data_IF_308488114957
#
_entry.id   IF_308488114957
#
_cell.length_a   1.000
_cell.length_b   1.000
_cell.length_c   1.000
_cell.angle_alpha   90.00
_cell.angle_beta   90.00
_cell.angle_gamma   90.00
#
_symmetry.space_group_name_H-M   'P 1'
#
loop_
_entity.id
_entity.type
_entity.pdbx_description
1 polymer ?
#
# COMPACT_ATOMS: atom_id res chain seq x y z
N UNK A 1 -26.42 -14.75 25.31
CA UNK A 1 -27.38 -15.89 25.15
C UNK A 1 -28.09 -15.43 23.64
N UNK A 2 -27.31 -16.12 22.69
CA UNK A 2 -27.59 -15.35 21.43
C UNK A 2 -26.84 -16.48 20.70
N UNK A 3 -28.01 -17.07 19.76
CA UNK A 3 -28.25 -18.43 19.29
C UNK A 3 -27.57 -18.50 17.82
N UNK A 4 -26.34 -18.77 17.72
CA UNK A 4 -25.66 -18.63 16.08
C UNK A 4 -26.23 -20.06 15.62
N UNK A 5 -26.94 -19.86 14.60
CA UNK A 5 -27.58 -20.47 13.45
C UNK A 5 -26.40 -21.44 12.59
N UNK A 6 -26.24 -22.05 12.28
CA UNK A 6 -24.94 -23.12 11.86
C UNK A 6 -25.87 -23.72 10.00
N UNK A 7 -25.19 -23.12 9.40
CA UNK A 7 -25.26 -23.34 7.78
C UNK A 7 -24.47 -24.99 7.63
N UNK A 8 -25.69 -25.86 7.63
CA UNK A 8 -24.28 -27.18 7.03
C UNK A 8 -24.68 -27.34 5.50
N UNK A 9 -23.14 -27.55 5.38
CA UNK A 9 -22.87 -27.79 3.94
C UNK A 9 -22.93 -29.19 3.62
N UNK A 10 -23.63 -29.49 2.35
CA UNK A 10 -24.73 -31.14 1.96
C UNK A 10 -23.74 -31.09 0.59
N UNK A 11 -22.54 -32.33 1.23
CA UNK A 11 -21.83 -32.94 0.18
C UNK A 11 -23.05 -34.15 -0.88
N UNK A 12 -23.08 -34.00 -1.66
CA UNK A 12 -23.66 -34.62 -2.34
C UNK A 12 -22.77 -35.69 -3.44
N UNK A 13 -22.74 -37.19 -3.22
CA UNK A 13 -21.86 -38.08 -3.72
C UNK A 13 -22.76 -38.97 -4.09
N UNK A 14 -22.45 -39.34 -5.67
CA UNK A 14 -22.65 -40.20 -6.51
C UNK A 14 -23.94 -40.53 -7.05
N UNK A 15 -24.34 -40.81 -7.99
CA UNK A 15 -24.89 -41.66 -9.19
C UNK A 15 -24.83 -42.08 -10.82
N UNK A 16 -23.71 -42.91 -10.67
CA UNK A 16 -23.69 -43.95 -12.05
C UNK A 16 -25.01 -44.61 -12.50
N UNK A 17 -25.37 -44.00 -13.75
CA UNK A 17 -26.60 -45.38 -14.06
C UNK A 17 -25.90 -45.06 -15.82
N UNK A 18 -25.67 -45.66 -16.48
CA UNK A 18 -25.29 -47.13 -17.21
C UNK A 18 -26.89 -47.64 -17.99
N UNK A 19 -27.55 -47.16 -19.32
CA UNK A 19 -27.98 -48.37 -20.05
C UNK A 19 -29.02 -47.04 -21.12
N UNK A 20 -28.85 -47.79 -22.61
CA UNK A 20 -29.02 -48.28 -23.60
C UNK A 20 -29.26 -48.13 -24.82
N UNK A 21 -28.31 -48.39 -25.70
CA UNK A 21 -28.62 -47.81 -27.48
C UNK A 21 -30.11 -47.76 -27.88
N UNK A 22 -29.60 -46.98 -28.87
CA UNK A 22 -30.29 -47.08 -30.38
C UNK A 22 -29.67 -46.37 -31.29
N UNK A 23 -29.46 -47.38 -32.39
CA UNK A 23 -29.20 -47.71 -33.38
C UNK A 23 -29.80 -46.92 -34.18
N UNK A 24 -29.44 -45.93 -35.62
CA UNK A 24 -30.04 -45.67 -37.26
C UNK A 24 -29.38 -44.69 -37.55
N UNK A 25 -28.82 -44.93 -39.08
CA UNK A 25 -28.09 -44.54 -39.24
C UNK A 25 -28.24 -43.41 -40.64
N UNK A 26 -27.24 -42.48 -41.00
CA UNK A 26 -27.47 -41.65 -42.76
C UNK A 26 -27.73 -40.07 -42.39
N UNK A 27 -27.23 -39.35 -43.14
CA UNK A 27 -25.72 -38.96 -44.12
C UNK A 27 -24.52 -38.39 -44.20
N UNK A 28 -23.29 -38.74 -44.66
CA UNK A 28 -22.98 -37.51 -44.97
C UNK A 28 -22.86 -36.98 -46.24
N UNK A 29 -22.45 -36.08 -45.98
CA UNK A 29 -22.28 -34.83 -47.35
C UNK A 29 -20.96 -34.73 -47.60
N UNK A 30 -20.55 -35.98 -48.44
CA UNK A 30 -19.25 -35.40 -49.29
C UNK A 30 -19.17 -34.48 -50.20
N UNK A 31 -18.46 -33.14 -49.30
CA UNK A 31 -18.32 -31.88 -50.16
C UNK A 31 -16.77 -31.68 -50.36
N UNK A 32 -16.45 -31.95 -51.94
CA UNK A 32 -15.19 -31.03 -52.46
C UNK A 32 -14.31 -30.07 -52.00
N UNK A 33 -13.23 -30.45 -51.61
CA UNK A 33 -12.58 -28.78 -51.40
C UNK A 33 -12.10 -28.55 -52.81
N UNK A 34 -12.72 -27.66 -53.09
CA UNK A 34 -12.09 -27.22 -54.40
C UNK A 34 -11.07 -25.80 -54.45
N UNK A 35 -9.84 -26.06 -54.14
CA UNK A 35 -8.82 -25.13 -53.89
C UNK A 35 -8.60 -24.17 -55.18
N UNK A 36 -9.62 -22.88 -55.38
CA UNK A 36 -9.37 -22.16 -56.35
C UNK A 36 -7.22 -21.28 -55.94
N UNK A 37 -6.70 -21.69 -56.30
CA UNK A 37 -5.29 -20.82 -56.34
C UNK A 37 -5.85 -19.52 -57.01
N UNK A 38 -5.97 -18.51 -56.38
CA UNK A 38 -5.47 -17.29 -56.96
C UNK A 38 -4.09 -16.82 -57.23
N UNK A 39 -4.25 -16.46 -58.69
CA UNK A 39 -2.43 -15.82 -58.63
C UNK A 39 -1.98 -14.72 -57.94
N UNK A 40 -0.91 -14.76 -57.77
CA UNK A 40 -0.14 -13.69 -56.97
C UNK A 40 0.25 -12.64 -57.82
N UNK A 41 -0.43 -11.15 -57.72
CA UNK A 41 -0.25 -10.38 -58.51
C UNK A 41 0.95 -9.61 -57.44
N UNK A 42 2.49 -10.07 -57.76
CA UNK A 42 3.79 -9.59 -57.33
C UNK A 42 3.65 -7.87 -57.31
N UNK A 43 3.14 -7.01 -56.36
CA UNK A 43 3.38 -5.61 -56.53
C UNK A 43 5.08 -5.52 -55.62
N UNK A 44 5.38 -4.65 -56.75
CA UNK A 44 6.64 -4.34 -56.38
C UNK A 44 7.11 -3.61 -54.48
N UNK A 45 7.52 -4.34 -54.02
CA UNK A 45 8.11 -3.45 -52.59
C UNK A 45 8.86 -1.86 -53.04
N UNK A 46 8.78 -1.09 -52.04
CA UNK A 46 9.24 -0.15 -52.35
C UNK A 46 10.52 0.27 -51.83
N UNK A 47 11.47 0.79 -51.93
CA UNK A 47 12.89 0.56 -51.52
C UNK A 47 12.27 1.13 -49.96
N UNK A 48 13.46 0.65 -48.87
CA UNK A 48 12.93 1.15 -47.47
C UNK A 48 13.87 3.18 -47.46
N UNK A 49 12.89 3.93 -47.07
CA UNK A 49 13.33 5.41 -47.37
C UNK A 49 14.50 5.43 -46.08
N UNK A 50 15.46 6.06 -46.78
CA UNK A 50 16.33 6.66 -45.85
C UNK A 50 16.10 7.36 -44.86
N UNK A 51 16.54 6.53 -43.56
CA UNK A 51 16.57 6.85 -42.03
C UNK A 51 17.40 8.24 -42.11
N UNK A 52 16.92 9.15 -42.12
CA UNK A 52 18.25 10.33 -41.62
C UNK A 52 18.23 10.22 -40.50
N UNK A 53 19.56 9.81 -40.24
CA UNK A 53 19.96 10.32 -38.74
C UNK A 53 20.84 11.59 -38.87
N UNK A 54 20.03 12.18 -37.46
CA UNK A 54 20.93 13.48 -37.08
C UNK A 54 22.00 12.99 -36.78
N UNK A 55 22.90 13.69 -37.27
CA UNK A 55 24.82 13.34 -37.44
C UNK A 55 24.58 14.45 -36.32
N UNK A 56 25.11 14.30 -34.98
CA UNK A 56 25.76 15.13 -33.65
C UNK A 56 27.32 15.15 -34.26
N UNK A 57 27.33 16.71 -34.99
CA UNK A 57 28.47 17.57 -34.69
C UNK A 57 29.34 16.96 -33.56
N UNK A 58 30.51 16.54 -34.21
CA UNK A 58 31.39 16.88 -32.90
C UNK A 58 31.58 18.07 -31.90
N UNK A 59 31.55 18.10 -31.02
CA UNK A 59 31.82 19.60 -30.38
C UNK A 59 33.09 19.28 -29.67
N UNK A 60 33.75 19.90 -30.21
CA UNK A 60 34.91 20.58 -29.53
C UNK A 60 34.91 20.42 -28.40
N UNK A 61 36.01 19.88 -27.34
CA UNK A 61 36.03 20.28 -25.67
C UNK A 61 36.62 21.89 -25.88
N UNK A 62 35.77 22.41 -25.70
CA UNK A 62 36.61 23.87 -25.41
C UNK A 62 36.90 24.03 -23.60
N UNK A 63 37.94 23.82 -23.23
CA UNK A 63 38.71 23.77 -21.91
C UNK A 63 38.67 25.26 -21.74
N UNK A 64 37.95 25.26 -20.73
CA UNK A 64 38.13 26.94 -19.77
C UNK A 64 38.38 26.38 -18.87
N UNK A 65 39.88 26.71 -18.77
CA UNK A 65 40.77 27.44 -17.96
C UNK A 65 40.34 27.86 -16.39
N UNK A 66 40.29 27.79 -15.21
CA UNK A 66 39.66 28.70 -14.33
C UNK A 66 40.95 29.15 -13.93
N UNK A 67 40.28 30.99 -13.24
CA UNK A 67 41.86 31.65 -12.88
C UNK A 67 41.97 31.31 -11.88
N UNK A 68 43.45 31.28 -11.54
CA UNK A 68 44.46 30.43 -10.59
C UNK A 68 44.55 31.65 -9.35
N UNK A 69 43.86 31.51 -8.39
CA UNK A 69 44.10 32.14 -6.90
C UNK A 69 45.88 31.76 -6.41
N UNK A 70 46.17 32.81 -6.17
CA UNK A 70 47.85 32.51 -5.70
C UNK A 70 47.49 32.16 -4.51
N UNK A 71 48.56 31.53 -3.41
CA UNK A 71 47.82 31.59 -2.03
C UNK A 71 49.05 32.98 -1.56
N UNK A 72 48.39 33.99 -0.93
CA UNK A 72 49.08 35.01 -0.21
C UNK A 72 49.67 34.35 1.31
N UNK A 73 50.96 33.82 1.55
CA UNK A 73 51.16 33.49 2.98
C UNK A 73 51.05 34.64 4.09
N UNK A 74 50.20 34.51 4.97
CA UNK A 74 49.94 35.12 6.61
C UNK A 74 50.21 34.45 7.20
N UNK A 75 51.39 34.36 7.77
CA UNK A 75 51.99 34.01 9.01
C UNK A 75 50.92 34.21 10.44
N UNK A 76 50.85 32.95 10.78
CA UNK A 76 49.92 32.74 12.43
C UNK A 76 50.42 33.66 13.55
N UNK A 77 49.70 34.75 14.05
CA UNK A 77 49.85 35.33 15.31
C UNK A 77 49.38 34.58 16.27
N UNK A 78 50.55 33.91 17.00
CA UNK A 78 50.32 33.46 18.31
C UNK A 78 49.26 34.47 19.28
N UNK A 79 48.31 33.72 19.69
CA UNK A 79 47.16 34.31 21.00
C UNK A 79 47.54 33.67 21.88
N UNK A 80 48.04 34.08 22.75
CA UNK A 80 48.14 33.15 24.74
C UNK A 80 46.62 33.00 24.65
N UNK A 81 46.43 31.54 25.27
CA UNK A 81 45.24 31.10 26.09
C UNK A 81 44.71 31.59 26.96
N UNK A 82 44.10 32.79 27.62
CA UNK A 82 43.40 33.16 28.57
C UNK A 82 42.54 32.39 29.30
N UNK A 83 42.77 31.67 30.22
CA UNK A 83 41.61 30.47 30.55
C UNK A 83 40.63 30.96 31.52
N UNK A 84 39.15 30.80 31.09
CA UNK A 84 38.01 31.66 31.91
C UNK A 84 37.73 31.35 33.07
N UNK A 85 37.51 31.99 34.20
CA UNK A 85 37.20 32.01 35.01
C UNK A 85 35.93 31.79 35.14
N UNK A 86 35.36 30.43 36.36
CA UNK A 86 34.00 30.16 36.51
C UNK A 86 33.20 31.60 36.86
N UNK A 87 32.35 32.00 36.38
CA UNK A 87 30.93 32.87 36.55
C UNK A 87 30.14 31.90 37.19
N UNK A 88 28.82 32.55 38.01
CA UNK A 88 27.59 32.06 38.04
C UNK A 88 26.88 31.85 36.60
N UNK A 89 26.42 30.50 36.56
CA UNK A 89 25.74 30.71 35.31
C UNK A 89 24.07 31.23 35.29
N UNK A 90 23.99 31.83 34.31
CA UNK A 90 22.61 32.53 34.46
C UNK A 90 21.38 31.82 34.43
N UNK A 91 20.41 31.70 35.74
CA UNK A 91 19.21 31.09 35.39
C UNK A 91 17.92 31.67 34.61
N UNK A 92 17.50 31.08 33.86
CA UNK A 92 16.15 31.40 32.71
C UNK A 92 15.06 31.69 33.67
N UNK A 93 14.49 32.65 33.72
CA UNK A 93 12.83 32.90 34.11
C UNK A 93 11.73 32.06 33.47
N UNK A 94 11.92 31.18 32.89
CA UNK A 94 10.69 30.55 32.66
C UNK A 94 11.04 29.16 33.17
N UNK A 95 10.23 28.57 33.99
CA UNK A 95 9.87 27.42 34.69
C UNK A 95 9.64 26.52 33.40
N UNK A 96 9.79 24.97 34.47
CA UNK A 96 9.55 24.27 33.22
C UNK A 96 7.93 24.32 32.54
N UNK A 97 8.09 24.38 31.44
CA UNK A 97 7.04 23.85 30.53
C UNK A 97 6.82 22.72 30.71
N UNK A 98 5.75 21.90 31.42
CA UNK A 98 5.25 20.88 31.25
C UNK A 98 4.74 19.95 30.35
N UNK A 99 5.02 20.08 29.27
CA UNK A 99 5.57 19.04 28.16
C UNK A 99 4.56 17.86 29.14
N UNK A 100 2.81 17.69 29.13
CA UNK A 100 2.74 16.02 29.60
C UNK A 100 3.32 15.58 28.27
N UNK A 101 3.88 14.16 28.92
CA UNK A 101 4.16 13.42 28.18
C UNK A 101 3.24 12.90 27.62
N UNK A 102 3.25 11.65 26.59
CA UNK A 102 2.40 11.24 25.50
C UNK A 102 2.05 10.06 26.45
N UNK A 103 0.80 9.63 26.10
CA UNK A 103 0.10 8.87 27.50
C UNK A 103 1.22 7.21 27.09
N UNK A 104 2.33 7.19 27.80
CA UNK A 104 2.65 6.18 27.95
C UNK A 104 1.41 5.10 28.40
N UNK A 105 0.75 4.50 27.82
CA UNK A 105 -0.22 3.46 28.63
C UNK A 105 0.74 2.54 29.93
N UNK A 106 0.76 3.38 30.90
CA UNK A 106 1.44 2.52 32.32
C UNK A 106 -0.21 1.70 32.79
N UNK A 107 0.07 0.50 32.75
CA UNK A 107 -0.82 -0.69 33.23
C UNK A 107 -1.12 -0.32 34.54
N UNK A 108 -2.45 -0.82 34.17
CA UNK A 108 -3.70 -0.14 35.36
C UNK A 108 -2.97 -1.41 36.86
N UNK A 109 -2.74 -1.47 37.66
CA UNK A 109 -2.38 -2.05 38.26
C UNK A 109 -3.23 -3.63 38.70
N UNK A 110 -3.33 -4.45 38.03
CA UNK A 110 -4.12 -5.84 38.36
C UNK A 110 -4.53 -5.76 39.75
N UNK A 111 -5.53 -5.51 40.63
CA UNK A 111 -5.83 -6.31 42.26
C UNK A 111 -4.96 -7.09 42.58
N UNK A 112 -4.13 -7.00 43.83
CA UNK A 112 -3.99 -8.00 44.55
C UNK A 112 -4.53 -9.50 44.61
N UNK A 113 -4.44 -10.16 43.93
CA UNK A 113 -5.76 -11.51 44.46
C UNK A 113 -4.77 -12.70 45.04
N UNK A 114 -4.94 -12.85 46.53
CA UNK A 114 -4.04 -13.85 47.11
C UNK A 114 -2.95 -14.04 47.38
N UNK A 115 -2.31 -12.87 47.21
CA UNK A 115 -1.00 -12.53 47.54
C UNK A 115 -0.38 -12.51 46.13
N UNK A 116 -1.15 -12.91 45.45
CA UNK A 116 -0.44 -12.80 44.13
C UNK A 116 -0.12 -11.99 43.16
N UNK A 117 0.31 -10.90 42.88
CA UNK A 117 0.51 -9.50 42.26
C UNK A 117 1.86 -9.19 40.86
N UNK A 118 1.53 -8.82 39.89
CA UNK A 118 2.16 -8.30 39.01
C UNK A 118 2.79 -7.31 39.04
N UNK A 119 3.34 -6.94 40.18
CA UNK A 119 4.87 -5.56 39.99
C UNK A 119 4.68 -4.93 38.81
N UNK A 120 5.47 -5.43 37.72
CA UNK A 120 5.42 -5.01 36.46
C UNK A 120 5.35 -5.85 35.76
N UNK A 121 5.13 -5.62 34.20
CA UNK A 121 5.86 -5.94 32.98
C UNK A 121 5.85 -5.05 32.34
N UNK A 122 7.08 -4.75 31.33
CA UNK A 122 7.42 -3.40 30.49
C UNK A 122 8.18 -4.34 29.67
N UNK A 123 8.67 -3.18 28.28
CA UNK A 123 9.63 -3.82 27.64
C UNK A 123 10.85 -2.68 27.89
N UNK A 124 11.99 -2.81 27.27
CA UNK A 124 13.04 -1.88 26.63
C UNK A 124 12.66 -0.34 26.11
N UNK A 125 12.50 -1.50 25.24
CA UNK A 125 12.26 0.11 24.08
C UNK A 125 10.35 0.52 23.96
N UNK A 126 10.38 1.65 23.68
CA UNK A 126 8.76 2.06 22.92
C UNK A 126 8.28 2.27 22.30
N UNK A 127 9.45 1.82 20.99
CA UNK A 127 8.86 1.10 20.27
C UNK A 127 10.44 0.60 19.44
N UNK A 128 10.04 -0.10 18.39
CA UNK A 128 11.26 -1.10 17.86
C UNK A 128 10.84 -1.55 15.85
N UNK A 129 12.24 -2.09 15.59
CA UNK A 129 11.71 -2.31 14.10
C UNK A 129 11.24 -4.07 14.04
N UNK A 130 9.88 -3.98 13.03
CA UNK A 130 9.50 -5.67 13.20
C UNK A 130 11.35 -6.43 12.48
N UNK A 131 11.30 -7.55 13.45
CA UNK A 131 11.84 -8.31 12.95
C UNK A 131 13.54 -8.28 14.09
N UNK A 132 13.34 -6.90 14.97
CA UNK A 132 14.25 -6.79 15.76
C UNK A 132 14.11 -7.14 16.84
N UNK A 133 14.99 -7.37 18.42
CA UNK A 133 14.82 -8.17 19.53
C UNK A 133 14.54 -7.04 20.47
N UNK A 134 13.60 -7.43 20.95
CA UNK A 134 13.15 -6.91 22.18
C UNK A 134 13.06 -7.63 23.28
N UNK A 135 13.46 -6.99 24.71
CA UNK A 135 14.00 -7.10 25.85
C UNK A 135 12.71 -6.98 27.08
N UNK A 136 12.11 -7.89 27.39
CA UNK A 136 11.16 -7.51 28.31
C UNK A 136 11.68 -8.11 29.58
N UNK A 137 10.89 -7.03 31.15
CA UNK A 137 11.00 -6.97 32.00
C UNK A 137 9.61 -7.17 33.05
N UNK A 138 9.86 -8.62 33.89
CA UNK A 138 8.90 -8.31 34.37
C UNK A 138 9.08 -9.09 36.43
N UNK A 139 8.58 -8.58 37.36
CA UNK A 139 8.70 -8.51 38.69
C UNK A 139 6.79 -9.52 38.99
N UNK A 140 6.85 -10.44 39.44
CA UNK A 140 5.40 -11.10 40.08
C UNK A 140 6.24 -11.65 41.47
N UNK A 141 5.33 -10.81 42.12
CA UNK A 141 4.97 -11.57 43.85
C UNK A 141 4.20 -12.59 44.13
N UNK A 142 4.50 -13.57 45.22
CA UNK A 142 3.25 -14.61 45.67
C UNK A 142 3.76 -16.19 44.84
N UNK A 143 4.66 -16.13 43.49
CA UNK A 143 4.30 -17.13 43.41
C UNK A 143 5.66 -17.67 42.79
N UNK A 144 6.60 -18.67 42.46
CA UNK A 144 7.97 -18.87 41.82
C UNK A 144 8.49 -18.79 40.42
N UNK A 145 7.33 -19.26 39.31
CA UNK A 145 7.20 -19.27 38.62
C UNK A 145 6.43 -18.73 37.79
N UNK A 146 6.26 -18.14 35.92
CA UNK A 146 4.85 -17.17 35.26
C UNK A 146 5.60 -17.60 34.14
N UNK A 147 4.13 -17.26 32.88
CA UNK A 147 4.20 -17.79 31.97
C UNK A 147 4.50 -16.76 31.13
N UNK A 148 4.93 -15.95 29.79
CA UNK A 148 4.48 -15.03 28.80
C UNK A 148 4.32 -15.92 27.55
N UNK A 149 3.40 -15.56 27.09
CA UNK A 149 2.75 -15.87 25.74
C UNK A 149 2.81 -14.21 24.69
N UNK A 150 2.85 -14.87 23.67
CA UNK A 150 2.68 -14.03 22.54
C UNK A 150 1.47 -14.49 22.09
N UNK A 151 0.80 -13.36 21.67
CA UNK A 151 -0.92 -13.72 21.45
C UNK A 151 -1.00 -12.60 20.40
N UNK A 152 -1.80 -13.06 18.88
CA UNK A 152 -2.03 -12.26 18.28
C UNK A 152 -3.13 -11.17 18.00
N UNK A 153 -3.96 -10.84 17.22
CA UNK A 153 -4.70 -10.00 16.79
C UNK A 153 -5.98 -10.07 17.99
N UNK A 154 -6.86 -11.67 17.68
CA UNK A 154 -7.82 -12.40 18.40
C UNK A 154 -7.23 -12.31 19.58
N UNK A 155 -5.90 -12.55 20.19
CA UNK A 155 -5.73 -12.56 21.50
C UNK A 155 -5.47 -14.31 21.76
N UNK A 156 -5.40 -14.88 20.40
CA UNK A 156 -5.10 -16.64 20.75
C UNK A 156 -3.66 -16.33 21.13
N UNK A 157 -3.18 -17.61 21.83
CA UNK A 157 -2.36 -17.63 22.39
C UNK A 157 -1.23 -18.75 21.44
N UNK A 158 -0.09 -17.76 20.95
CA UNK A 158 0.64 -18.41 19.81
C UNK A 158 1.97 -19.13 20.84
N UNK A 159 3.17 -18.63 20.40
CA UNK A 159 4.27 -18.72 21.34
C UNK A 159 4.24 -18.27 22.53
N UNK A 160 4.74 -19.75 23.87
CA UNK A 160 5.26 -19.11 25.33
C UNK A 160 6.47 -19.80 25.99
N UNK A 161 6.87 -18.99 26.35
CA UNK A 161 7.85 -18.77 27.58
C UNK A 161 7.90 -19.15 28.94
N UNK A 162 8.26 -20.00 29.57
CA UNK A 162 8.36 -20.66 30.93
C UNK A 162 9.30 -19.83 31.60
N UNK A 163 9.09 -18.95 32.34
CA UNK A 163 9.89 -17.43 33.35
C UNK A 163 10.05 -17.63 34.76
N UNK A 164 10.63 -17.70 35.73
CA UNK A 164 10.72 -17.03 36.74
C UNK A 164 10.03 -15.99 37.24
N UNK A 165 10.14 -15.51 38.29
CA UNK A 165 8.57 -15.23 39.04
C UNK A 165 9.44 -13.79 38.91
N UNK A 166 10.51 -13.48 38.60
CA UNK A 166 11.33 -12.37 38.18
C UNK A 166 12.49 -12.29 37.28
N UNK A 167 12.58 -11.51 36.16
CA UNK A 167 13.87 -11.58 35.54
C UNK A 167 13.24 -10.98 34.09
N UNK A 168 14.14 -11.28 32.69
CA UNK A 168 14.23 -10.70 31.46
C UNK A 168 14.40 -11.47 30.90
N UNK A 169 13.57 -11.60 29.48
CA UNK A 169 14.20 -12.27 28.58
C UNK A 169 13.60 -11.10 26.88
N UNK A 170 15.06 -11.88 26.14
CA UNK A 170 15.19 -10.97 24.57
C UNK A 170 14.34 -11.79 24.22
N UNK A 171 12.95 -11.33 23.13
CA UNK A 171 12.38 -11.78 22.10
C UNK A 171 12.34 -11.09 20.51
N UNK A 172 12.87 -12.19 19.78
CA UNK A 172 12.53 -11.29 18.33
C UNK A 172 10.97 -11.24 18.09
N UNK A 173 11.16 -9.62 17.37
CA UNK A 173 9.55 -9.33 17.05
C UNK A 173 9.38 -9.80 15.66
N UNK A 174 8.11 -9.98 15.23
CA UNK A 174 7.89 -10.77 13.64
C UNK A 174 7.39 -9.53 12.71
N UNK A 175 7.58 -9.56 11.70
CA UNK A 175 6.86 -8.87 10.59
C UNK A 175 5.52 -9.15 10.45
N UNK A 176 4.88 -10.52 10.60
CA UNK A 176 3.16 -10.77 10.78
C UNK A 176 2.27 -10.21 12.25
N UNK A 177 3.84 -9.65 13.03
CA UNK A 177 2.75 -8.42 14.22
C UNK A 177 2.47 -7.66 14.12
N UNK A 178 2.17 -7.05 12.78
CA UNK A 178 1.48 -5.87 12.27
C UNK A 178 2.36 -4.80 12.75
N UNK A 179 1.69 -3.90 13.12
CA UNK A 179 1.70 -2.62 14.34
C UNK A 179 2.33 -2.80 15.72
N UNK A 180 1.84 -4.24 16.07
CA UNK A 180 1.94 -4.10 17.64
C UNK A 180 2.43 -5.30 17.97
N UNK A 181 3.69 -5.97 18.58
CA UNK A 181 4.28 -7.31 19.11
C UNK A 181 3.03 -7.25 20.24
N UNK A 182 2.36 -8.36 20.65
CA UNK A 182 1.29 -8.80 21.89
C UNK A 182 1.85 -9.38 22.87
N UNK A 183 1.88 -9.35 23.80
CA UNK A 183 2.17 -10.09 25.18
C UNK A 183 1.75 -10.42 26.23
N UNK A 184 1.66 -11.31 27.03
CA UNK A 184 0.98 -11.82 27.46
C UNK A 184 1.26 -12.55 28.88
N UNK A 185 1.28 -11.51 30.22
CA UNK A 185 2.72 -12.04 31.35
C UNK A 185 0.88 -12.96 32.04
N UNK A 186 1.29 -14.07 32.57
CA UNK A 186 0.38 -14.81 33.27
C UNK A 186 1.18 -15.45 34.22
N UNK A 187 0.56 -15.99 35.65
CA UNK A 187 1.12 -16.08 37.14
C UNK A 187 -0.63 -17.07 37.62
N UNK A 188 -0.01 -17.64 38.23
CA UNK A 188 -0.60 -18.76 39.01
C UNK A 188 -0.67 -18.72 40.27
N UNK A 189 -0.70 -19.43 41.60
CA UNK A 189 -0.70 -19.82 42.45
C UNK A 189 -1.75 -20.97 43.28
N UNK A 190 -2.24 -21.45 43.94
CA UNK A 190 -2.92 -22.01 44.42
C UNK A 190 -4.52 -21.85 44.82
N UNK A 191 -5.03 -20.21 44.80
CA UNK A 191 -5.81 -19.66 44.86
C UNK A 191 -6.38 -18.73 43.98
N UNK A 192 -4.83 -18.26 43.05
CA UNK A 192 -5.51 -17.04 42.35
C UNK A 192 -4.74 -17.31 40.82
N UNK A 193 -4.47 -16.37 39.76
CA UNK A 193 -4.86 -16.49 38.82
C UNK A 193 -4.49 -14.92 38.09
N UNK A 194 -3.65 -14.42 37.75
CA UNK A 194 -3.46 -13.10 37.20
C UNK A 194 -2.82 -13.03 35.79
N UNK A 195 -3.10 -12.15 35.04
CA UNK A 195 -2.61 -11.72 33.67
C UNK A 195 -2.56 -10.47 33.69
N UNK A 196 -1.05 -10.04 32.66
CA UNK A 196 -1.49 -8.46 32.48
C UNK A 196 -0.63 -8.29 30.65
N UNK A 197 -1.52 -7.70 29.74
CA UNK A 197 -1.38 -7.50 28.84
C UNK A 197 0.34 -6.89 28.77
N UNK A 198 1.03 -6.57 27.67
CA UNK A 198 2.25 -5.83 27.32
C UNK A 198 1.98 -5.79 25.73
N UNK A 199 1.63 -4.22 25.12
CA UNK A 199 2.18 -4.22 23.70
C UNK A 199 3.31 -3.28 23.70
N UNK A 200 4.22 -3.63 22.54
CA UNK A 200 5.09 -3.34 22.20
C UNK A 200 4.90 -2.64 20.56
N UNK A 201 4.42 -1.28 20.45
CA UNK A 201 4.28 -0.65 18.98
C UNK A 201 5.78 -0.84 18.22
N UNK A 202 5.49 -1.95 17.03
CA UNK A 202 6.78 -1.41 15.67
C UNK A 202 7.10 -0.35 15.07
N UNK A 203 7.59 -0.52 14.45
CA UNK A 203 7.61 0.81 13.58
C UNK A 203 7.33 0.69 12.18
N UNK A 204 6.44 0.57 11.35
CA UNK A 204 6.60 0.57 9.75
C UNK A 204 8.01 0.37 9.26
N UNK A 205 7.94 -1.20 8.78
CA UNK A 205 8.91 -1.23 7.62
C UNK A 205 9.21 -0.48 6.18
N UNK A 206 7.81 -0.13 6.16
CA UNK A 206 7.96 0.86 4.86
C UNK A 206 6.91 1.79 5.40
N UNK A 207 7.46 3.26 4.68
CA UNK A 207 6.58 4.52 4.77
C UNK A 207 5.16 4.50 3.52
N UNK A 208 4.18 5.15 3.87
CA UNK A 208 3.37 5.78 2.87
C UNK A 208 4.08 6.93 2.42
N UNK A 209 4.01 7.08 0.80
CA UNK A 209 5.37 8.16 0.21
C UNK A 209 4.51 9.70 0.14
N UNK A 210 3.36 9.49 0.90
CA UNK A 210 2.55 10.87 1.53
C UNK A 210 2.30 10.78 2.98
N UNK A 211 1.94 12.35 3.47
CA UNK A 211 1.53 12.26 4.67
C UNK A 211 0.39 13.01 4.89
N UNK A 212 -0.79 12.52 5.86
CA UNK A 212 -1.88 13.00 5.54
C UNK A 212 -1.75 13.66 6.84
N UNK A 213 -3.20 14.64 6.84
CA UNK A 213 -3.40 15.43 7.61
C UNK A 213 -3.92 15.07 9.08
N UNK A 214 -4.75 14.22 8.81
CA UNK A 214 -5.21 13.49 9.78
C UNK A 214 -4.52 11.68 10.41
N UNK A 215 -4.93 11.38 11.45
CA UNK A 215 -4.74 10.07 11.98
C UNK A 215 -6.14 9.10 10.96
N UNK A 216 -6.28 9.53 9.93
CA UNK A 216 -6.83 8.55 8.90
C UNK A 216 -6.15 7.53 8.22
N UNK A 217 -4.92 8.02 8.21
CA UNK A 217 -3.93 6.95 7.20
C UNK A 217 -4.12 5.15 8.06
N UNK A 218 -4.24 4.23 6.89
CA UNK A 218 -4.20 3.23 7.88
C UNK A 218 -3.12 2.75 8.37
N UNK A 219 -2.71 1.06 8.83
CA UNK A 219 -1.52 0.68 9.33
C UNK A 219 -0.45 1.03 7.93
N UNK A 220 0.24 0.31 8.89
CA UNK A 220 1.95 0.55 8.03
C UNK A 220 1.33 -0.12 6.69
N UNK A 221 2.11 0.42 5.39
CA UNK A 221 1.89 0.02 3.68
C UNK A 221 3.03 -1.05 4.04
N UNK A 222 1.96 -2.63 2.60
CA UNK A 222 2.83 -3.33 2.85
C UNK A 222 3.55 -3.20 1.97
N UNK A 223 3.85 -3.03 1.16
CA UNK A 223 4.58 -2.55 0.23
C UNK A 223 5.74 -1.27 0.32
N UNK A 224 6.78 -0.85 -0.17
CA UNK A 224 7.50 -0.31 -0.78
C UNK A 224 6.18 0.71 -1.75
N UNK A 225 6.76 2.21 -1.95
CA UNK A 225 5.99 3.17 -2.57
C UNK A 225 6.63 2.20 -4.35
N UNK A 226 5.55 2.37 -5.22
CA UNK A 226 6.24 1.99 -6.39
C UNK A 226 5.82 2.94 -7.36
N UNK A 227 6.86 3.33 -8.12
CA UNK A 227 6.85 4.24 -9.37
C UNK A 227 6.08 3.92 -10.40
N UNK A 228 5.42 4.47 -10.98
CA UNK A 228 4.85 3.87 -12.46
C UNK A 228 4.37 5.70 -13.46
N UNK A 229 4.18 5.39 -14.63
CA UNK A 229 3.73 5.96 -15.37
C UNK A 229 2.31 5.94 -15.46
N UNK A 230 1.56 6.97 -15.49
CA UNK A 230 0.05 7.15 -15.05
C UNK A 230 0.04 8.03 -15.69
N UNK A 231 -1.50 8.17 -16.64
CA UNK A 231 -2.50 8.89 -17.22
C UNK A 231 -3.85 9.04 -16.98
N UNK A 232 -4.73 10.15 -16.92
CA UNK A 232 -5.26 10.68 -16.27
C UNK A 232 -6.28 11.30 -16.92
N UNK A 233 -7.75 11.29 -17.24
CA UNK A 233 -8.68 11.84 -17.51
C UNK A 233 -10.06 12.16 -17.12
N UNK A 234 -10.34 13.22 -16.48
CA UNK A 234 -12.01 13.97 -15.90
C UNK A 234 -12.81 13.64 -16.87
N UNK A 235 -13.37 13.38 -16.31
CA UNK A 235 -15.26 13.38 -17.30
C UNK A 235 -16.20 13.92 -15.95
N UNK A 236 -17.46 14.26 -16.68
CA UNK A 236 -19.05 14.69 -16.34
C UNK A 236 -18.68 14.32 -14.40
N UNK A 237 -18.86 13.15 -14.60
CA UNK A 237 -19.18 12.75 -13.47
C UNK A 237 -18.06 11.68 -12.79
N UNK A 238 -17.11 12.06 -12.31
CA UNK A 238 -15.67 11.19 -12.39
C UNK A 238 -14.18 11.11 -13.17
N UNK A 239 -13.83 10.31 -13.13
CA UNK A 239 -12.11 10.38 -13.73
C UNK A 239 -12.13 9.22 -14.13
N UNK A 240 -11.18 8.64 -14.87
CA UNK A 240 -10.15 7.54 -15.07
C UNK A 240 -8.97 7.67 -14.96
N UNK A 241 -8.12 6.69 -14.31
CA UNK A 241 -6.75 6.71 -14.43
C UNK A 241 -5.94 5.27 -14.45
N UNK A 242 -5.03 5.08 -15.29
CA UNK A 242 -4.23 4.24 -15.84
C UNK A 242 -2.92 4.25 -15.37
N UNK A 243 -2.74 3.05 -14.94
CA UNK A 243 -1.69 2.84 -13.84
C UNK A 243 -0.28 1.38 -14.48
N UNK A 244 0.54 2.36 -15.06
CA UNK A 244 0.98 1.09 -15.81
C UNK A 244 1.75 0.05 -14.95
N UNK A 245 2.60 -0.12 -13.95
CA UNK A 245 3.09 -0.76 -13.23
C UNK A 245 2.21 -2.08 -13.03
N UNK A 246 0.60 -1.25 -13.01
CA UNK A 246 -0.45 -2.58 -12.75
C UNK A 246 -0.97 -3.45 -13.84
N UNK A 247 -1.29 -2.42 -15.47
CA UNK A 247 -1.50 -2.64 -16.05
C UNK A 247 -2.97 -2.70 -16.03
N UNK A 248 -3.71 -1.68 -15.59
CA UNK A 248 -4.97 -1.27 -14.91
C UNK A 248 -5.76 -0.23 -15.35
N UNK A 249 -6.79 0.39 -15.36
CA UNK A 249 -7.67 1.44 -15.44
C UNK A 249 -8.54 1.29 -14.32
N UNK A 250 -8.40 2.43 -13.58
CA UNK A 250 -9.21 3.14 -12.40
C UNK A 250 -10.23 3.55 -13.32
N UNK A 251 -11.58 3.57 -12.61
CA UNK A 251 -12.83 4.46 -13.11
C UNK A 251 -13.41 4.35 -12.17
N UNK A 252 -13.55 6.05 -11.66
CA UNK A 252 -14.00 6.36 -10.53
C UNK A 252 -15.22 7.35 -10.71
N UNK A 253 -16.45 6.75 -9.72
CA UNK A 253 -17.27 7.38 -9.99
C UNK A 253 -17.82 8.71 -9.53
N UNK A 254 -18.09 9.71 -9.13
CA UNK A 254 -18.62 11.19 -8.76
C UNK A 254 -20.38 10.85 -8.68
N UNK A 255 -20.96 9.96 -8.79
CA UNK A 255 -22.06 10.05 -9.12
C UNK A 255 -23.19 9.61 -7.79
N UNK A 256 -22.40 8.87 -6.87
CA UNK A 256 -22.77 9.06 -5.16
C UNK A 256 -23.47 7.47 -5.65
N UNK A 257 -23.45 6.90 -7.28
CA UNK A 257 -23.40 5.56 -7.07
C UNK A 257 -23.15 4.17 -5.95
N UNK A 258 -23.46 3.04 -6.52
CA UNK A 258 -22.69 1.58 -5.57
C UNK A 258 -22.51 0.76 -6.87
N UNK A 259 -21.36 0.07 -6.99
CA UNK A 259 -19.85 0.62 -6.14
C UNK A 259 -19.34 1.72 -6.96
N UNK A 260 -18.77 2.39 -6.05
CA UNK A 260 -18.47 4.09 -6.35
C UNK A 260 -17.08 4.16 -7.18
N UNK A 261 -16.22 3.16 -7.15
CA UNK A 261 -15.09 2.84 -8.54
C UNK A 261 -15.27 1.13 -9.07
N UNK A 262 -14.46 1.16 -9.81
CA UNK A 262 -14.45 0.10 -10.56
C UNK A 262 -12.65 -0.10 -11.40
N UNK A 263 -12.17 -1.68 -11.65
CA UNK A 263 -11.22 -1.40 -12.41
C UNK A 263 -11.57 -2.58 -13.22
N UNK A 264 -10.33 -2.53 -14.77
CA UNK A 264 -10.67 -2.99 -15.63
C UNK A 264 -9.11 -3.11 -16.45
N UNK A 265 -8.47 -4.07 -16.61
CA UNK A 265 -7.44 -4.20 -17.68
C UNK A 265 -7.28 -3.32 -18.99
N UNK A 266 -6.02 -2.77 -19.19
CA UNK A 266 -5.53 -1.95 -20.64
C UNK A 266 -6.09 -2.88 -21.45
N UNK A 267 -6.72 -3.21 -22.18
CA UNK A 267 -6.43 -4.23 -23.55
C UNK A 267 -6.63 -3.57 -24.62
N UNK A 268 -6.02 -2.34 -24.45
CA UNK A 268 -5.88 -1.36 -25.93
C UNK A 268 -4.33 -1.79 -26.54
N UNK A 269 -4.31 -2.24 -27.43
CA UNK A 269 -2.77 -2.44 -28.33
C UNK A 269 -2.87 -1.04 -29.57
N UNK A 270 -1.56 -1.19 -29.56
CA UNK A 270 -1.02 -0.31 -30.89
C UNK A 270 -1.75 -0.48 -31.92
N UNK A 271 -2.88 0.01 -32.60
CA UNK A 271 -2.76 -0.18 -33.60
C UNK A 271 -4.49 -0.47 -33.90
N UNK A 272 -4.85 -1.11 -32.62
CA UNK A 272 -6.68 -0.62 -32.47
C UNK A 272 -7.34 0.62 -32.86
N UNK A 273 -8.36 0.40 -32.69
CA UNK A 273 -9.53 1.77 -33.14
C UNK A 273 -9.50 2.91 -31.86
N UNK A 274 -8.27 3.46 -32.11
CA UNK A 274 -8.12 4.61 -31.11
C UNK A 274 -9.90 5.49 -30.84
N UNK A 275 -11.01 5.85 -31.39
CA UNK A 275 -11.43 6.39 -31.04
C UNK A 275 -12.89 5.53 -32.23
N UNK A 276 -14.18 5.94 -32.27
CA UNK A 276 -15.26 5.45 -33.04
C UNK A 276 -16.06 7.43 -33.37
N UNK A 277 -15.61 6.99 -34.90
CA UNK A 277 -16.38 8.56 -35.04
C UNK A 277 -17.38 8.98 -35.73
N UNK A 278 -18.34 7.97 -35.23
CA UNK A 278 -19.69 8.22 -35.34
C UNK A 278 -20.12 8.84 -34.06
N UNK A 279 -19.27 8.75 -32.87
CA UNK A 279 -19.69 9.03 -31.61
C UNK A 279 -18.75 10.59 -31.29
N UNK A 280 -20.24 12.00 -31.81
CA UNK A 280 -19.98 13.26 -31.67
C UNK A 280 -20.09 13.43 -30.31
N UNK A 281 -19.39 14.57 -29.50
CA UNK A 281 -19.58 14.99 -28.38
C UNK A 281 -20.95 15.71 -28.32
N UNK A 282 -21.85 16.32 -27.49
CA UNK A 282 -22.98 16.89 -27.79
C UNK A 282 -22.62 18.67 -27.09
N UNK A 283 -21.92 18.65 -26.70
CA UNK A 283 -21.37 19.83 -26.43
C UNK A 283 -19.80 20.54 -26.93
N UNK A 284 -19.97 21.71 -27.35
CA UNK A 284 -18.66 22.84 -27.27
C UNK A 284 -17.67 22.28 -25.89
N UNK A 285 -16.41 21.53 -25.91
CA UNK A 285 -15.68 21.32 -24.75
C UNK A 285 -15.72 20.09 -24.28
N UNK A 286 -16.59 18.64 -25.07
CA UNK A 286 -16.33 17.80 -24.66
C UNK A 286 -15.22 16.68 -25.44
N UNK A 287 -15.12 15.57 -24.80
CA UNK A 287 -14.30 14.63 -25.36
C UNK A 287 -14.53 13.43 -25.89
N UNK A 288 -14.07 12.53 -26.76
CA UNK A 288 -14.80 11.55 -26.70
C UNK A 288 -13.21 10.84 -25.95
N UNK A 289 -13.18 10.09 -25.01
CA UNK A 289 -11.97 9.08 -24.10
C UNK A 289 -11.39 8.17 -25.91
N UNK A 290 -10.07 8.28 -25.79
CA UNK A 290 -9.60 7.44 -27.05
C UNK A 290 -8.23 6.42 -26.22
N UNK A 291 -8.18 5.53 -26.76
CA UNK A 291 -7.05 4.20 -26.30
C UNK A 291 -7.46 3.49 -25.34
N UNK A 292 -7.01 3.24 -24.41
CA UNK A 292 -6.96 2.35 -23.39
C UNK A 292 -8.85 3.59 -22.30
N UNK A 293 -9.08 4.08 -22.24
CA UNK A 293 -9.82 4.91 -21.47
C UNK A 293 -11.39 4.69 -22.23
N UNK A 294 -10.76 5.60 -23.66
CA UNK A 294 -11.84 4.81 -25.10
C UNK A 294 -12.44 3.40 -24.83
N UNK A 295 -11.62 2.72 -24.77
CA UNK A 295 -11.81 1.24 -25.20
C UNK A 295 -12.96 0.96 -23.94
N UNK A 296 -12.60 0.79 -23.20
CA UNK A 296 -13.31 0.74 -21.70
C UNK A 296 -14.52 1.82 -21.82
N UNK A 297 -14.31 3.05 -22.01
CA UNK A 297 -15.66 3.78 -21.79
C UNK A 297 -16.70 3.23 -23.29
N UNK A 298 -16.23 2.95 -24.30
CA UNK A 298 -16.99 2.11 -25.08
C UNK A 298 -17.91 1.03 -25.09
N UNK A 299 -17.03 -0.28 -24.36
CA UNK A 299 -16.96 -1.27 -24.10
C UNK A 299 -18.07 -1.51 -23.28
N UNK A 300 -17.89 -0.91 -21.92
CA UNK A 300 -19.02 -0.55 -20.92
C UNK A 300 -20.35 0.24 -20.95
N UNK A 301 -21.22 -0.25 -20.99
CA UNK A 301 -22.20 0.76 -21.16
C UNK A 301 -22.65 1.65 -19.81
N UNK A 302 -22.35 0.95 -19.05
CA UNK A 302 -22.19 1.50 -17.26
C UNK A 302 -21.18 2.44 -17.12
N UNK A 303 -20.05 2.41 -17.77
CA UNK A 303 -19.48 3.15 -17.37
C UNK A 303 -19.52 4.56 -18.30
N UNK A 304 -20.20 3.90 -19.33
CA UNK A 304 -20.17 5.39 -20.05
C UNK A 304 -21.78 6.24 -19.57
N UNK A 305 -22.47 5.57 -19.33
CA UNK A 305 -23.90 6.71 -18.54
C UNK A 305 -23.78 7.47 -17.05
N UNK A 306 -22.62 6.73 -16.23
CA UNK A 306 -22.46 6.86 -15.00
C UNK A 306 -21.12 8.30 -15.22
N UNK A 307 -20.25 8.23 -16.32
CA UNK A 307 -18.90 9.06 -15.83
C UNK A 307 -19.79 10.01 -17.00
N UNK A 308 -20.50 10.23 -17.72
CA UNK A 308 -20.57 11.24 -18.92
C UNK A 308 -19.41 11.07 -20.19
N UNK A 309 -19.16 12.46 -20.42
CA UNK A 309 -18.14 12.60 -21.54
C UNK A 309 -16.84 12.91 -21.01
N UNK A 310 -15.96 12.87 -21.69
CA UNK A 310 -14.81 13.47 -20.91
C UNK A 310 -14.53 15.00 -21.40
N UNK A 311 -14.15 16.01 -19.97
CA UNK A 311 -13.87 17.09 -19.80
C UNK A 311 -12.62 17.74 -20.20
N UNK A 312 -11.58 16.72 -20.20
CA UNK A 312 -10.32 16.99 -21.06
C UNK A 312 -9.55 15.49 -21.75
N UNK A 313 -8.50 16.23 -22.18
CA UNK A 313 -7.46 15.30 -22.93
C UNK A 313 -7.12 14.47 -21.95
N UNK A 314 -6.15 13.32 -21.96
CA UNK A 314 -6.15 12.01 -21.54
C UNK A 314 -4.75 12.62 -21.14
N UNK A 315 -4.32 12.74 -19.98
CA UNK A 315 -2.97 13.75 -19.41
C UNK A 315 -1.73 12.72 -18.66
N UNK A 316 -1.20 12.19 -19.83
CA UNK A 316 0.44 11.39 -19.00
C UNK A 316 1.00 12.00 -17.51
N UNK A 317 1.39 11.76 -16.88
CA UNK A 317 2.14 11.87 -15.58
C UNK A 317 3.18 10.82 -14.97
N UNK A 318 4.39 10.67 -14.33
CA UNK A 318 4.79 9.87 -13.67
C UNK A 318 4.25 9.97 -12.10
N UNK A 319 3.77 9.05 -11.39
CA UNK A 319 3.10 9.04 -10.10
C UNK A 319 3.49 7.97 -9.47
N UNK A 320 2.90 7.40 -8.12
CA UNK A 320 3.59 6.55 -7.34
C UNK A 320 1.82 5.86 -7.21
N UNK A 321 2.46 4.57 -6.44
CA UNK A 321 1.01 4.15 -6.04
C UNK A 321 1.85 2.81 -5.15
N UNK A 322 0.69 2.59 -3.91
CA UNK A 322 0.97 1.75 -3.18
C UNK A 322 -0.34 1.34 -2.01
N UNK A 323 -0.25 0.09 -1.59
CA UNK A 323 -0.76 -0.82 -0.54
C UNK A 323 -0.62 -0.48 0.64
N UNK A 324 -1.90 -1.19 1.70
CA UNK A 324 -1.63 -1.38 2.87
C UNK A 324 -1.89 -3.21 2.88
N UNK A 325 -2.54 -3.26 2.03
CA UNK A 325 -1.83 -4.81 2.18
C UNK A 325 -1.84 -5.74 0.61
N UNK A 326 -0.97 -6.57 1.14
CA UNK A 326 -0.51 -7.41 -0.31
C UNK A 326 -1.58 -8.17 -1.37
N UNK A 327 -2.80 -8.30 -1.01
CA UNK A 327 -3.82 -9.07 -1.77
C UNK A 327 -4.91 -7.69 -2.51
N UNK A 328 -4.51 -8.10 -3.86
CA UNK A 328 -5.65 -6.66 -3.97
C UNK A 328 -7.37 -6.84 -4.11
N UNK A 329 -7.35 -8.11 -3.80
CA UNK A 329 -8.76 -8.36 -2.95
C UNK A 329 -9.41 -7.29 -1.90
N UNK A 330 -8.58 -7.62 -1.13
CA UNK A 330 -9.08 -6.91 0.15
C UNK A 330 -8.34 -5.52 0.52
N UNK A 331 -7.84 -4.94 -0.32
CA UNK A 331 -6.19 -3.80 -0.29
C UNK A 331 -7.24 -2.34 -0.38
N UNK A 332 -6.44 -1.46 0.11
CA UNK A 332 -6.45 -0.22 -0.03
C UNK A 332 -5.96 0.10 -0.99
N UNK A 333 -5.92 0.52 -1.90
CA UNK A 333 -5.07 1.31 -2.83
C UNK A 333 -5.09 2.73 -2.85
N UNK A 334 -3.91 3.02 -2.54
CA UNK A 334 -3.29 4.66 -2.59
C UNK A 334 -2.79 4.83 -4.08
N UNK A 335 -3.43 5.29 -4.61
CA UNK A 335 -2.57 6.47 -5.75
C UNK A 335 -2.28 7.81 -5.81
N UNK A 336 -1.39 8.40 -6.67
CA UNK A 336 -0.99 9.58 -6.30
C UNK A 336 -1.60 9.94 -8.20
N UNK A 337 -2.29 11.53 -8.12
CA UNK A 337 -3.26 11.82 -9.03
C UNK A 337 -2.70 12.94 -9.58
N UNK A 338 -2.94 13.26 -11.07
CA UNK A 338 -1.69 14.61 -11.62
C UNK A 338 -1.76 15.81 -10.72
N UNK A 339 -2.83 16.09 -10.22
CA UNK A 339 -2.45 17.18 -9.31
C UNK A 339 -1.72 17.26 -8.01
N UNK A 340 -1.37 16.12 -7.99
CA UNK A 340 -0.36 15.59 -6.77
C UNK A 340 -1.60 14.91 -5.62
N UNK A 341 -2.61 15.29 -5.97
CA UNK A 341 -3.53 14.92 -4.41
C UNK A 341 -3.23 13.25 -4.40
N UNK A 342 -4.05 12.55 -3.88
CA UNK A 342 -3.55 11.26 -3.23
C UNK A 342 -5.20 10.67 -3.19
N UNK A 343 -5.31 9.68 -4.25
CA UNK A 343 -6.75 8.40 -4.03
C UNK A 343 -6.31 7.63 -3.82
N UNK A 344 -7.38 7.28 -2.54
CA UNK A 344 -7.70 6.01 -2.01
C UNK A 344 -9.03 5.17 -2.69
N UNK A 345 -8.58 4.26 -2.69
CA UNK A 345 -9.76 2.76 -3.15
C UNK A 345 -9.88 1.64 -2.09
N UNK A 346 -11.11 1.55 -1.82
CA UNK A 346 -11.00 0.56 -0.72
C UNK A 346 -11.46 -0.59 -1.49
N UNK A 347 -11.12 -1.59 -1.55
CA UNK A 347 -11.53 -3.31 -2.19
C UNK A 347 -13.08 -4.05 -1.64
N UNK A 348 -12.59 -3.45 -0.54
CA UNK A 348 -13.76 -4.46 0.77
C UNK A 348 -14.97 -3.37 0.63
N UNK A 349 -15.09 -2.12 0.53
CA UNK A 349 -16.09 -1.30 0.68
C UNK A 349 -16.96 -0.74 -0.56
N UNK A 350 -15.58 -1.08 -1.78
CA UNK A 350 -15.82 -0.33 -2.87
C UNK A 350 -16.21 0.90 -3.06
N UNK A 351 -15.75 1.69 -1.70
CA UNK A 351 -15.55 3.36 -1.94
C UNK A 351 -14.07 3.76 -2.09
N UNK A 352 -13.77 4.97 -2.15
CA UNK A 352 -13.26 5.52 -2.57
C UNK A 352 -13.32 7.56 -1.80
N UNK A 353 -11.98 7.68 -1.31
CA UNK A 353 -11.74 9.43 -1.33
C UNK A 353 -10.59 9.89 -1.68
N UNK A 354 -10.23 11.28 -1.17
CA UNK A 354 -9.21 11.81 -1.50
C UNK A 354 -8.85 12.51 -0.45
N UNK A 355 -7.29 11.84 -0.05
CA UNK A 355 -6.70 12.22 1.20
C UNK A 355 -5.99 13.85 1.10
N UNK A 356 -6.62 14.17 2.40
CA UNK A 356 -5.70 15.94 2.61
C UNK A 356 -5.08 15.71 2.68
N UNK A 357 -3.52 16.24 2.55
CA UNK A 357 -2.30 16.21 2.65
C UNK A 357 -1.95 17.06 3.94
N UNK A 358 -1.05 16.96 4.76
CA UNK A 358 -0.70 17.58 5.91
C UNK A 358 0.01 19.20 4.82
N UNK A 359 0.14 20.29 5.19
CA UNK A 359 0.94 21.21 4.77
C UNK A 359 2.01 21.39 5.60
N UNK A 360 3.70 21.63 5.30
CA UNK A 360 4.58 21.16 5.65
C UNK A 360 5.33 22.38 6.42
#
# INVERSE_FOLDING_TARGET
MRVRVIKLLLVAAFGLVACGGNTAPMAQPTGNVVVQSRPITDTPIPPPAATYTPVLASATPITRTPPELQPTSTSPATRTRTTPTPGPSPTSPLGPTWTPAPLTYTPTAVPALAGLEIEYFTAENERIAPGDNVTLFWKVNGTSSASIYRVDEEGERQSFWEVNATGSITVSTRPEDGEVSRFLLTAENSEAYVEQPLLVPLECQELWFFSAANDEVPSCPATAPQPSRQAEQLFQTGRMIWVEGMDRIYVIFEDGGSPSWTQYTDDFEDGDQERDDSLVPPQQDLYQPIRGFGLVWRSYPRVQERLGWALTPELAFDGMYQSDVEDPSIATLYLQMQDGGILELNAETDEWDIILLSSE
#
